data_IF_311861957349
#
_entry.id   IF_311861957349
#
_cell.length_a   1.000
_cell.length_b   1.000
_cell.length_c   1.000
_cell.angle_alpha   90.00
_cell.angle_beta   90.00
_cell.angle_gamma   90.00
#
_symmetry.space_group_name_H-M   'P 1'
#
loop_
_entity.id
_entity.type
_entity.pdbx_description
1 polymer ?
#
# COMPACT_ATOMS: atom_id res chain seq x y z
N UNK A 1 17.93 42.72 -1.47
CA UNK A 1 16.50 41.84 -1.98
C UNK A 1 16.77 40.22 -2.29
N UNK A 2 16.46 39.29 -0.97
CA UNK A 2 17.00 38.24 -0.72
C UNK A 2 15.87 37.18 -1.84
N UNK A 3 16.60 36.25 -2.28
CA UNK A 3 15.91 35.26 -3.32
C UNK A 3 14.81 34.21 -2.47
N UNK A 4 13.87 34.46 -3.08
CA UNK A 4 12.97 33.49 -2.42
C UNK A 4 13.31 31.91 -3.03
N UNK A 5 13.51 30.68 -2.52
CA UNK A 5 14.05 29.50 -3.25
C UNK A 5 12.43 29.08 -2.43
N UNK A 6 11.87 29.04 -3.71
CA UNK A 6 10.59 28.25 -3.62
C UNK A 6 11.01 26.34 -3.01
N UNK A 7 10.48 26.07 -2.70
CA UNK A 7 11.10 24.61 -2.59
C UNK A 7 10.08 23.21 -3.42
N UNK A 8 11.24 22.45 -3.99
CA UNK A 8 10.77 21.46 -4.85
C UNK A 8 9.89 20.97 -3.97
N UNK A 9 8.86 20.49 -4.63
CA UNK A 9 7.30 19.52 -4.05
C UNK A 9 6.76 18.85 -5.23
N UNK A 10 7.31 19.15 -6.37
CA UNK A 10 6.48 18.67 -8.05
C UNK A 10 7.42 17.18 -7.97
N UNK A 11 8.04 16.55 -7.58
CA UNK A 11 8.40 15.06 -8.57
C UNK A 11 7.55 13.90 -7.56
N UNK A 12 6.53 14.06 -6.25
CA UNK A 12 6.43 13.09 -5.74
C UNK A 12 5.04 12.12 -6.63
N UNK A 13 4.43 12.71 -7.37
CA UNK A 13 2.84 12.67 -7.82
C UNK A 13 3.22 10.94 -8.75
N UNK A 14 4.55 10.88 -9.31
CA UNK A 14 4.15 9.77 -10.42
C UNK A 14 4.91 8.44 -9.36
N UNK A 15 5.71 8.68 -8.56
CA UNK A 15 6.12 7.84 -7.92
C UNK A 15 5.54 7.06 -6.57
N UNK A 16 4.66 7.56 -5.96
CA UNK A 16 3.54 7.14 -4.79
C UNK A 16 2.33 6.59 -5.89
N UNK A 17 2.47 5.99 -6.98
CA UNK A 17 1.33 5.36 -7.79
C UNK A 17 1.44 3.90 -7.79
N UNK A 18 2.69 3.57 -7.23
CA UNK A 18 2.89 2.05 -7.37
C UNK A 18 3.86 1.72 -5.87
N UNK A 19 3.24 0.87 -5.06
CA UNK A 19 4.58 0.16 -3.97
C UNK A 19 5.19 -0.35 -4.69
N UNK A 20 6.71 0.75 -4.29
CA UNK A 20 8.06 0.30 -4.77
C UNK A 20 8.35 -0.58 -4.06
N UNK A 21 8.59 -1.88 -4.59
CA UNK A 21 8.95 -3.08 -3.81
C UNK A 21 10.32 -2.32 -2.84
N UNK A 22 9.89 -2.71 -1.59
CA UNK A 22 11.77 -2.08 -0.49
C UNK A 22 12.75 -2.20 -1.94
N UNK A 23 12.83 -2.84 -2.29
CA UNK A 23 14.02 -3.68 -3.36
C UNK A 23 14.59 -2.24 -3.99
N UNK A 24 13.27 -1.66 -4.80
CA UNK A 24 14.01 -0.53 -5.50
C UNK A 24 15.33 0.58 -5.45
N UNK A 25 15.14 1.12 -4.27
CA UNK A 25 16.06 1.82 -4.05
C UNK A 25 17.40 1.39 -2.97
N UNK A 26 17.96 0.16 -3.54
CA UNK A 26 19.28 -0.19 -2.86
C UNK A 26 20.16 0.77 -3.18
N UNK A 27 20.22 1.59 -1.55
CA UNK A 27 21.14 2.72 -1.37
C UNK A 27 22.33 1.97 -1.71
N UNK A 28 23.35 2.84 -3.24
CA UNK A 28 24.42 2.13 -2.91
C UNK A 28 25.89 2.38 -1.88
N UNK A 29 25.13 2.70 -1.11
CA UNK A 29 25.79 3.21 0.71
C UNK A 29 25.46 1.87 1.60
N UNK A 30 24.26 1.10 1.24
CA UNK A 30 24.09 0.21 2.14
C UNK A 30 25.14 -0.99 1.75
N UNK A 31 25.39 -1.76 2.82
CA UNK A 31 25.99 -3.23 2.65
C UNK A 31 25.24 -4.56 1.72
N UNK A 32 25.65 -5.35 1.19
CA UNK A 32 24.83 -6.32 0.50
C UNK A 32 24.09 -6.73 1.75
N UNK A 33 22.93 -7.49 1.22
CA UNK A 33 21.77 -8.28 2.55
C UNK A 33 21.28 -7.16 3.14
N UNK A 34 21.91 -6.34 3.96
CA UNK A 34 21.16 -4.96 4.48
C UNK A 34 19.78 -5.05 4.59
N UNK A 35 19.42 -4.71 3.10
CA UNK A 35 18.03 -4.43 2.90
C UNK A 35 17.01 -6.14 3.02
N UNK A 36 17.45 -7.40 2.85
CA UNK A 36 16.73 -8.41 3.61
C UNK A 36 16.63 -8.29 4.70
N UNK A 37 17.62 -7.88 5.79
CA UNK A 37 17.43 -7.91 7.19
C UNK A 37 16.55 -7.53 7.31
N UNK A 38 15.96 -6.04 6.92
CA UNK A 38 15.45 -4.76 7.50
C UNK A 38 13.61 -5.38 6.89
N UNK A 39 13.62 -6.21 5.74
CA UNK A 39 12.64 -7.24 4.96
C UNK A 39 12.04 -8.36 6.60
N UNK A 40 12.92 -8.71 6.43
CA UNK A 40 13.04 -10.23 7.95
C UNK A 40 12.37 -9.68 9.04
N UNK A 41 13.10 -8.10 9.90
CA UNK A 41 12.39 -7.91 10.38
C UNK A 41 11.22 -7.10 10.34
N UNK A 42 10.64 -6.66 9.57
CA UNK A 42 9.17 -6.09 9.16
C UNK A 42 8.52 -7.40 9.53
N UNK A 43 9.04 -8.43 8.20
CA UNK A 43 7.83 -9.63 8.36
C UNK A 43 7.88 -10.20 9.77
N UNK A 44 9.03 -10.22 10.77
CA UNK A 44 8.90 -10.64 11.94
C UNK A 44 7.13 -9.72 12.70
N UNK A 45 7.56 -8.89 12.43
CA UNK A 45 6.37 -7.66 13.40
C UNK A 45 5.06 -8.15 12.65
N UNK A 46 4.85 -8.33 11.11
CA UNK A 46 3.82 -9.20 10.78
C UNK A 46 3.60 -10.23 11.04
N UNK A 47 4.48 -11.07 11.35
CA UNK A 47 4.18 -12.33 11.76
C UNK A 47 3.46 -12.71 13.20
N UNK A 48 4.21 -11.74 14.13
CA UNK A 48 3.71 -11.46 15.65
C UNK A 48 2.51 -11.26 15.42
N UNK A 49 1.76 -10.20 14.87
CA UNK A 49 0.15 -9.82 14.48
C UNK A 49 -0.66 -11.02 13.84
N UNK A 50 0.01 -11.57 12.84
CA UNK A 50 -0.63 -12.64 12.02
C UNK A 50 -0.80 -14.40 12.72
N UNK A 51 0.22 -14.89 13.39
CA UNK A 51 0.21 -15.90 14.27
C UNK A 51 -0.88 -16.23 15.09
N UNK A 52 -1.37 -15.05 16.13
CA UNK A 52 -2.34 -15.49 17.02
C UNK A 52 -3.52 -16.02 16.45
N UNK A 53 -4.01 -15.25 15.35
CA UNK A 53 -4.93 -15.60 14.19
C UNK A 53 -5.19 -17.03 13.76
N UNK A 54 -3.88 -17.61 13.64
CA UNK A 54 -4.24 -19.40 12.86
C UNK A 54 -4.51 -18.90 12.16
N UNK A 55 -4.51 -18.52 11.06
CA UNK A 55 -4.72 -17.90 9.34
C UNK A 55 -3.68 -19.74 9.11
N UNK A 56 -4.77 -20.57 8.71
CA UNK A 56 -4.07 -21.58 8.07
C UNK A 56 -3.54 -22.14 6.85
N UNK A 57 -3.01 -22.80 5.71
CA UNK A 57 -2.49 -22.61 4.43
C UNK A 57 -3.58 -22.43 3.28
N UNK A 58 -4.21 -23.35 3.35
CA UNK A 58 -6.01 -23.07 2.75
C UNK A 58 -6.48 -21.43 2.62
N UNK A 59 -6.25 -21.10 4.02
CA UNK A 59 -7.01 -19.49 4.27
C UNK A 59 -5.77 -18.55 4.14
N UNK A 60 -4.78 -18.87 4.17
CA UNK A 60 -3.44 -18.03 3.27
C UNK A 60 -3.64 -17.70 1.97
N UNK A 61 -4.08 -19.17 1.34
CA UNK A 61 -3.77 -19.14 -0.26
C UNK A 61 -4.86 -18.07 -0.81
N UNK A 62 -6.65 -18.63 -0.16
CA UNK A 62 -7.59 -17.71 -0.48
C UNK A 62 -7.44 -16.24 -0.26
N UNK A 63 -6.50 -15.99 0.57
CA UNK A 63 -6.45 -14.40 0.95
C UNK A 63 -5.34 -13.64 -0.29
N UNK A 64 -4.14 -14.51 -0.62
CA UNK A 64 -3.34 -14.30 -1.61
C UNK A 64 -4.34 -13.79 -2.78
N UNK A 65 -5.11 -14.91 -3.42
CA UNK A 65 -6.03 -14.82 -4.60
C UNK A 65 -6.93 -13.03 -4.46
N UNK A 66 -7.29 -13.33 -3.39
CA UNK A 66 -8.38 -11.57 -3.11
C UNK A 66 -7.37 -10.94 -2.93
N UNK A 67 -5.83 -10.44 -2.29
CA UNK A 67 -5.52 -9.27 -2.60
C UNK A 67 -4.51 -9.02 -4.04
N UNK A 68 -4.23 -10.51 -3.97
CA UNK A 68 -3.70 -10.04 -6.13
C UNK A 68 -4.96 -9.36 -6.89
N UNK A 69 -5.99 -9.90 -6.64
CA UNK A 69 -7.56 -9.22 -7.48
C UNK A 69 -7.76 -7.96 -7.27
N UNK A 70 -7.88 -7.58 -5.81
CA UNK A 70 -8.04 -5.81 -5.25
C UNK A 70 -7.11 -5.33 -5.75
N UNK A 71 -5.54 -5.65 -5.34
CA UNK A 71 -4.21 -5.08 -5.88
C UNK A 71 -4.74 -4.67 -7.16
N UNK A 72 -4.73 -5.81 -8.31
CA UNK A 72 -5.07 -5.15 -9.80
C UNK A 72 -6.17 -4.13 -10.07
N UNK A 73 -7.11 -4.57 -9.42
CA UNK A 73 -8.50 -3.42 -9.73
C UNK A 73 -8.31 -2.32 -8.91
N UNK A 74 -7.15 -2.12 -7.81
CA UNK A 74 -7.28 -0.74 -7.45
C UNK A 74 -6.34 0.14 -8.22
N UNK A 75 -5.07 -0.44 -8.25
CA UNK A 75 -4.36 -0.22 -9.53
C UNK A 75 -4.56 0.58 -10.76
N UNK A 76 -5.64 -0.44 -11.51
CA UNK A 76 -6.54 -0.22 -12.10
C UNK A 76 -7.15 1.58 -12.80
N UNK A 77 -7.78 1.81 -11.16
CA UNK A 77 -8.31 2.48 -11.16
C UNK A 77 -8.33 3.80 -10.58
N UNK A 78 -6.85 3.49 -9.99
CA UNK A 78 -5.68 4.82 -9.91
C UNK A 78 -5.56 5.44 -11.26
N UNK A 79 -5.14 4.32 -12.23
CA UNK A 79 -4.64 4.50 -13.49
C UNK A 79 -5.44 5.04 -14.02
N UNK A 80 -6.69 4.86 -14.27
CA UNK A 80 -8.08 5.46 -15.27
C UNK A 80 -8.13 7.40 -14.33
N UNK A 81 -8.32 7.03 -13.16
CA UNK A 81 -8.51 8.54 -12.66
C UNK A 81 -7.50 9.56 -12.96
N UNK A 82 -5.90 8.67 -13.03
CA UNK A 82 -4.94 9.69 -12.81
C UNK A 82 -4.43 10.19 -14.72
N UNK A 83 -4.51 9.26 -15.61
CA UNK A 83 -4.46 9.37 -16.73
C UNK A 83 -5.45 10.07 -17.87
N UNK A 84 -6.40 9.97 -17.31
CA UNK A 84 -7.51 11.04 -18.48
C UNK A 84 -7.24 12.61 -18.41
N UNK A 85 -7.06 12.92 -16.99
CA UNK A 85 -7.06 14.60 -16.86
C UNK A 85 -5.65 14.61 -17.46
N UNK A 86 -4.69 13.79 -17.38
CA UNK A 86 -3.17 14.11 -17.68
C UNK A 86 -3.27 14.03 -19.39
N UNK A 87 -3.58 13.41 -19.63
CA UNK A 87 -3.96 13.13 -21.44
C UNK A 87 -3.95 14.60 -22.37
N UNK A 88 -5.44 15.75 -21.47
CA UNK A 88 -6.03 16.62 -21.71
C UNK A 88 -4.49 17.65 -21.95
N UNK A 89 -3.32 17.76 -21.01
CA UNK A 89 -2.58 18.80 -20.99
C UNK A 89 -0.89 18.29 -21.41
N UNK A 90 -0.84 16.88 -21.31
CA UNK A 90 0.36 16.17 -21.43
C UNK A 90 1.63 17.19 -22.47
N UNK A 91 0.74 17.59 -23.96
CA UNK A 91 1.96 17.88 -24.77
C UNK A 91 2.59 19.30 -24.40
N UNK A 92 1.42 20.35 -23.28
CA UNK A 92 1.48 21.96 -23.06
C UNK A 92 2.57 21.43 -21.94
N UNK A 93 2.33 20.61 -20.95
CA UNK A 93 3.55 19.82 -19.78
C UNK A 93 4.68 19.54 -20.67
N UNK A 94 4.55 19.08 -21.53
CA UNK A 94 6.10 18.50 -22.04
C UNK A 94 6.98 19.83 -22.65
N UNK A 95 5.70 20.72 -23.40
CA UNK A 95 6.15 21.78 -24.27
C UNK A 95 7.20 22.99 -22.81
N UNK A 96 6.56 22.94 -21.50
CA UNK A 96 6.98 24.36 -20.50
C UNK A 96 7.93 23.33 -20.12
N UNK A 97 8.01 21.78 -19.73
CA UNK A 97 9.28 21.39 -19.15
C UNK A 97 10.42 22.04 -20.05
N UNK A 98 10.15 21.63 -21.98
CA UNK A 98 11.73 22.00 -22.27
C UNK A 98 11.68 23.73 -22.49
N UNK A 99 10.39 24.14 -22.16
CA UNK A 99 10.94 26.14 -21.62
C UNK A 99 11.66 25.88 -20.29
N UNK A 100 11.23 25.38 -19.47
CA UNK A 100 11.95 25.70 -18.14
C UNK A 100 13.45 25.21 -17.93
N UNK A 101 13.62 24.46 -18.83
CA UNK A 101 15.04 23.99 -19.00
C UNK A 101 15.91 24.43 -19.69
N UNK A 102 15.52 25.40 -19.91
CA UNK A 102 16.03 27.12 -20.74
C UNK A 102 15.55 28.15 -20.25
N UNK A 103 15.57 27.86 -18.53
CA UNK A 103 15.33 29.15 -17.96
C UNK A 103 13.69 30.11 -18.26
N UNK A 104 12.84 29.26 -18.80
CA UNK A 104 11.66 29.82 -18.93
C UNK A 104 11.01 29.88 -17.77
N UNK A 105 9.26 29.94 -17.97
CA UNK A 105 8.23 30.19 -17.10
C UNK A 105 7.35 29.06 -17.03
N UNK A 106 6.75 28.55 -15.85
CA UNK A 106 5.24 27.96 -15.84
C UNK A 106 4.03 28.94 -16.39
N UNK A 107 3.46 28.95 -17.14
CA UNK A 107 2.23 29.67 -17.78
C UNK A 107 1.06 29.28 -16.23
N UNK A 108 0.53 30.41 -16.38
CA UNK A 108 -0.18 30.76 -14.53
C UNK A 108 -1.47 29.86 -15.18
N UNK A 109 -2.53 29.60 -16.02
CA UNK A 109 -3.53 28.91 -16.36
C UNK A 109 -2.96 27.37 -15.86
N UNK A 110 -1.48 26.68 -17.12
CA UNK A 110 -1.20 25.63 -16.75
C UNK A 110 -1.08 25.11 -15.46
N UNK A 111 -0.30 25.67 -14.77
CA UNK A 111 0.06 25.37 -13.46
C UNK A 111 -1.12 25.77 -12.34
N UNK A 112 -1.93 26.04 -12.83
CA UNK A 112 -3.40 25.99 -12.26
C UNK A 112 -3.90 24.98 -12.23
N UNK A 113 -4.21 24.74 -13.63
CA UNK A 113 -4.94 23.37 -14.60
C UNK A 113 -3.80 22.57 -13.13
N UNK A 114 -2.66 21.76 -13.58
CA UNK A 114 -1.97 21.17 -12.84
C UNK A 114 -2.29 20.96 -11.19
N UNK A 115 -2.29 22.06 -10.59
CA UNK A 115 -2.58 22.10 -8.99
C UNK A 115 -3.88 21.61 -8.96
N UNK A 116 -5.45 21.53 -9.59
CA UNK A 116 -6.69 21.77 -10.12
C UNK A 116 -6.87 20.11 -9.80
N UNK A 117 -5.96 19.52 -11.07
CA UNK A 117 -5.53 17.98 -11.61
C UNK A 117 -5.55 17.39 -10.42
N UNK A 118 -4.30 17.63 -9.78
CA UNK A 118 -3.34 17.11 -8.37
C UNK A 118 -4.67 16.70 -7.38
N UNK A 119 -5.21 17.98 -7.01
CA UNK A 119 -6.03 18.05 -5.48
C UNK A 119 -7.60 16.67 -6.24
N UNK A 120 -8.03 16.71 -7.52
CA UNK A 120 -8.84 16.15 -7.87
C UNK A 120 -8.32 14.87 -7.55
N UNK A 121 -7.17 14.17 -8.14
CA UNK A 121 -6.80 12.98 -8.22
C UNK A 121 -6.50 12.28 -6.32
N UNK A 122 -6.34 13.32 -5.83
CA UNK A 122 -5.75 12.72 -4.27
C UNK A 122 -7.22 12.68 -3.69
N UNK A 123 -8.31 13.18 -3.68
CA UNK A 123 -9.84 13.55 -3.49
C UNK A 123 -10.26 12.11 -4.09
N UNK A 124 -10.04 11.49 -5.01
CA UNK A 124 -10.40 10.53 -6.26
C UNK A 124 -10.07 9.18 -5.27
N UNK A 125 -9.05 9.38 -5.32
CA UNK A 125 -8.07 8.36 -4.68
C UNK A 125 -8.10 7.99 -2.92
N UNK A 126 -8.97 8.83 -2.33
CA UNK A 126 -8.96 8.43 -1.03
C UNK A 126 -10.37 7.85 -1.03
N UNK A 127 -11.23 8.14 -1.86
CA UNK A 127 -12.32 7.51 -2.28
C UNK A 127 -12.53 6.15 -2.59
N UNK A 128 -11.14 5.96 -3.66
CA UNK A 128 -11.29 4.38 -4.15
C UNK A 128 -10.37 3.88 -2.99
N UNK A 129 -9.29 4.61 -2.12
CA UNK A 129 -8.89 3.79 -0.74
C UNK A 129 -9.45 3.28 0.12
N UNK A 130 -10.35 4.07 0.56
CA UNK A 130 -11.83 3.54 1.54
C UNK A 130 -12.69 2.13 0.88
N UNK A 131 -12.85 2.65 -0.34
CA UNK A 131 -14.12 1.83 -1.27
C UNK A 131 -12.83 0.11 -1.12
N UNK A 132 -11.42 0.30 -1.33
CA UNK A 132 -10.83 -0.64 -1.78
C UNK A 132 -10.41 -1.46 0.19
N UNK A 133 -10.07 -0.77 1.11
CA UNK A 133 -10.36 -0.77 2.31
C UNK A 133 -11.33 -2.38 2.54
N UNK A 134 -12.72 -1.93 1.83
CA UNK A 134 -13.72 -1.80 3.07
C UNK A 134 -13.91 -3.56 1.58
N UNK A 135 -13.88 -3.80 0.29
CA UNK A 135 -13.45 -4.88 -0.09
C UNK A 135 -12.45 -5.52 -0.02
N UNK A 136 -11.73 -5.28 0.81
CA UNK A 136 -10.40 -6.04 1.29
C UNK A 136 -11.10 -6.69 2.86
N UNK A 137 -11.17 -6.13 3.86
CA UNK A 137 -11.87 -5.91 4.58
C UNK A 137 -12.82 -7.11 4.77
N UNK A 138 -14.08 -7.07 4.26
CA UNK A 138 -15.15 -7.51 3.78
C UNK A 138 -14.71 -9.14 3.20
N UNK A 139 -13.78 -8.95 2.27
CA UNK A 139 -13.08 -10.25 1.69
C UNK A 139 -12.38 -11.40 2.59
N UNK A 140 -11.70 -10.73 3.26
CA UNK A 140 -10.86 -11.05 4.31
C UNK A 140 -11.93 -11.72 5.50
N UNK A 141 -12.61 -10.92 6.05
CA UNK A 141 -13.24 -11.09 6.98
C UNK A 141 -14.43 -12.60 6.69
N UNK A 142 -14.74 -13.08 5.54
CA UNK A 142 -15.59 -13.99 4.42
C UNK A 142 -14.46 -15.27 4.34
N UNK A 143 -13.27 -15.17 4.39
CA UNK A 143 -12.24 -16.62 4.59
C UNK A 143 -12.18 -17.22 5.99
N UNK A 144 -12.20 -16.18 7.36
CA UNK A 144 -11.84 -16.53 8.45
C UNK A 144 -13.06 -16.54 9.01
N UNK A 145 -12.71 -17.50 9.89
CA UNK A 145 -13.70 -17.74 11.14
C UNK A 145 -14.14 -17.01 12.39
N UNK A 146 -15.83 -17.03 12.47
CA UNK A 146 -15.96 -15.84 13.58
C UNK A 146 -14.98 -15.43 14.76
N UNK A 147 -14.10 -16.78 15.68
CA UNK A 147 -13.15 -16.91 16.12
C UNK A 147 -11.84 -16.14 16.07
N UNK A 148 -11.60 -16.40 14.61
CA UNK A 148 -10.30 -15.55 14.12
C UNK A 148 -10.66 -14.21 13.67
N UNK A 149 -12.35 -13.66 13.49
CA UNK A 149 -12.46 -12.52 13.48
C UNK A 149 -12.91 -11.64 14.76
N UNK A 150 -13.10 -12.15 15.28
CA UNK A 150 -12.46 -12.00 17.18
C UNK A 150 -11.11 -11.02 17.61
N UNK A 151 -10.51 -12.59 17.48
CA UNK A 151 -9.11 -12.13 17.61
C UNK A 151 -8.30 -11.11 16.99
N UNK A 152 -8.58 -11.13 15.86
CA UNK A 152 -8.42 -9.76 15.18
C UNK A 152 -9.03 -8.30 15.55
N UNK A 153 -10.19 -8.13 15.80
CA UNK A 153 -10.82 -7.41 16.69
C UNK A 153 -10.11 -6.91 18.03
N UNK A 154 -9.93 -7.79 18.82
CA UNK A 154 -9.52 -7.50 20.18
C UNK A 154 -7.78 -7.10 20.08
N UNK A 155 -7.06 -7.88 19.28
CA UNK A 155 -5.97 -7.44 18.89
C UNK A 155 -6.04 -6.14 18.58
N UNK A 156 -6.65 -5.33 17.76
CA UNK A 156 -6.93 -4.25 17.12
C UNK A 156 -7.25 -2.94 18.22
N UNK A 157 -8.19 -3.88 19.50
CA UNK A 157 -8.48 -2.79 20.47
C UNK A 157 -7.35 -2.44 21.17
N UNK A 158 -6.60 -3.77 21.70
CA UNK A 158 -5.21 -3.38 22.48
C UNK A 158 -4.19 -2.46 22.06
N UNK A 159 -3.99 -3.14 20.57
CA UNK A 159 -2.93 -2.09 19.91
C UNK A 159 -2.78 -1.00 19.54
N UNK A 160 -4.27 -0.06 18.80
CA UNK A 160 -4.20 1.17 18.44
C UNK A 160 -4.75 1.99 19.50
N UNK A 161 -4.16 1.78 20.98
CA UNK A 161 -4.96 2.66 21.94
C UNK A 161 -6.54 3.70 22.00
N UNK A 162 -7.03 3.14 20.94
CA UNK A 162 -8.18 4.21 20.36
C UNK A 162 -9.06 4.54 21.60
N UNK A 163 -9.27 3.74 22.40
CA UNK A 163 -10.28 3.66 24.01
C UNK A 163 -11.31 3.67 23.50
N UNK A 164 -11.75 3.91 22.40
CA UNK A 164 -13.55 3.84 21.77
C UNK A 164 -13.58 3.46 20.21
N UNK A 165 -14.36 2.38 20.05
CA UNK A 165 -14.57 2.36 18.48
C UNK A 165 -15.56 1.14 18.64
N UNK A 166 -16.08 1.13 17.41
CA UNK A 166 -17.06 -0.33 17.13
C UNK A 166 -16.08 -1.29 16.65
N UNK A 167 -16.59 -2.70 16.39
CA UNK A 167 -15.91 -3.91 16.03
C UNK A 167 -15.70 -3.34 14.82
N UNK A 168 -16.17 -3.24 13.88
CA UNK A 168 -15.65 -2.98 12.30
C UNK A 168 -14.91 -1.55 12.20
N UNK A 169 -15.07 -0.25 13.34
CA UNK A 169 -13.69 0.43 12.96
C UNK A 169 -12.62 -0.53 13.71
N UNK A 170 -12.27 -1.32 14.63
CA UNK A 170 -11.64 -1.95 14.87
C UNK A 170 -10.85 -2.99 13.81
N UNK A 171 -11.46 -3.66 13.28
CA UNK A 171 -11.85 -4.79 12.20
C UNK A 171 -10.39 -3.69 11.00
N UNK A 172 -11.56 -2.97 10.54
CA UNK A 172 -10.69 -2.40 9.65
C UNK A 172 -9.37 -1.56 9.46
N UNK A 173 -9.30 -0.84 10.48
CA UNK A 173 -8.21 -0.65 10.98
C UNK A 173 -7.19 -1.46 11.27
N UNK A 174 -7.24 -2.81 11.66
CA UNK A 174 -6.32 -4.09 11.57
C UNK A 174 -5.43 -4.51 10.08
N UNK A 175 -7.34 -4.44 9.01
CA UNK A 175 -6.78 -4.77 8.16
C UNK A 175 -6.30 -3.61 6.93
N UNK A 176 -5.93 -2.16 7.52
CA UNK A 176 -5.22 -1.24 6.97
C UNK A 176 -4.25 -0.89 7.40
N UNK A 177 -3.93 -1.10 8.72
CA UNK A 177 -2.31 -1.23 8.72
C UNK A 177 -1.74 -2.19 8.85
N UNK A 178 -2.24 -3.73 8.48
CA UNK A 178 -1.89 -4.91 9.13
C UNK A 178 -1.56 -5.72 7.62
N UNK A 179 -2.42 -5.51 6.58
CA UNK A 179 -2.68 -5.69 5.26
C UNK A 179 -2.50 -4.61 3.85
N UNK A 180 -3.00 -3.78 4.27
CA UNK A 180 -2.95 -2.81 3.12
C UNK A 180 -1.47 -1.88 3.22
N UNK A 181 -1.37 -1.71 4.21
CA UNK A 181 -0.26 -0.43 4.22
C UNK A 181 1.43 -1.55 4.28
N UNK A 182 1.11 -3.23 4.52
CA UNK A 182 2.45 -3.42 4.28
C UNK A 182 3.15 -4.28 2.87
N UNK A 183 3.78 -3.59 2.58
CA UNK A 183 4.78 -3.54 1.08
C UNK A 183 4.41 -5.70 0.79
N UNK A 184 5.24 -5.93 2.02
CA UNK A 184 5.19 -7.49 1.53
C UNK A 184 4.51 -8.62 2.18
N UNK A 185 3.13 -8.22 1.93
CA UNK A 185 2.27 -8.85 2.55
C UNK A 185 1.68 -9.86 1.86
N UNK A 186 1.60 -9.70 0.51
CA UNK A 186 1.47 -10.89 -0.46
C UNK A 186 2.44 -12.11 -0.19
N UNK A 187 3.88 -11.59 -0.45
CA UNK A 187 4.68 -12.52 -0.35
C UNK A 187 4.88 -13.24 0.68
N UNK A 188 4.97 -12.39 2.55
CA UNK A 188 4.41 -13.24 3.44
C UNK A 188 3.00 -14.24 3.69
N UNK A 189 2.32 -13.84 2.87
CA UNK A 189 0.88 -14.67 2.96
C UNK A 189 1.23 -16.28 1.78
N UNK A 190 2.39 -16.14 0.71
CA UNK A 190 2.52 -17.17 -0.01
C UNK A 190 3.36 -17.98 1.06
N UNK A 191 4.31 -17.07 1.85
CA UNK A 191 5.26 -17.97 2.55
C UNK A 191 4.18 -18.96 3.98
N UNK A 192 3.79 -18.56 4.32
CA UNK A 192 2.14 -18.72 5.25
C UNK A 192 1.87 -20.03 4.59
N UNK A 193 1.26 -19.55 3.36
CA UNK A 193 0.39 -20.42 2.84
C UNK A 193 1.75 -22.29 2.60
N UNK A 194 2.70 -21.50 2.27
CA UNK A 194 3.28 -23.00 1.68
C UNK A 194 4.02 -23.69 3.29
N UNK A 195 4.41 -23.25 4.52
CA UNK A 195 4.81 -23.16 5.84
C UNK A 195 3.32 -24.11 6.69
N UNK A 196 2.57 -23.50 6.05
CA UNK A 196 1.37 -24.57 6.90
C UNK A 196 0.26 -25.36 5.94
N UNK A 197 0.93 -25.98 5.29
CA UNK A 197 0.49 -26.93 3.87
C UNK A 197 0.16 -28.02 5.21
N UNK A 198 -0.61 -28.99 5.33
CA UNK A 198 -0.44 -30.53 5.48
C UNK A 198 0.64 -31.26 5.18
N UNK A 199 0.90 -31.62 5.49
CA UNK A 199 2.73 -32.37 4.78
C UNK A 199 3.93 -31.34 4.40
N UNK A 200 3.84 -30.05 5.01
CA UNK A 200 5.15 -29.72 4.59
C UNK A 200 5.77 -29.47 5.55
N UNK A 201 5.75 -30.26 6.90
CA UNK A 201 6.49 -30.24 8.18
C UNK A 201 7.61 -31.29 7.77
N UNK A 202 9.18 -31.04 7.67
CA UNK A 202 10.23 -31.77 8.14
C UNK A 202 10.14 -31.84 9.69
N UNK A 203 10.70 -33.38 9.51
CA UNK A 203 10.15 -33.64 10.65
C UNK A 203 11.19 -32.86 12.01
N UNK A 204 10.47 -33.00 12.92
CA UNK A 204 11.81 -32.56 14.21
C UNK A 204 12.99 -33.31 14.30
N UNK A 205 14.36 -32.75 13.80
CA UNK A 205 15.35 -34.02 14.25
C UNK A 205 15.28 -33.53 15.62
N UNK A 206 15.26 -34.97 15.89
CA UNK A 206 16.22 -34.96 17.51
C UNK A 206 17.06 -34.70 17.70
#
# INVERSE_FOLDING_TARGET
>A
MIAFVRPIWLVLLALALMPRPASAQADPSLPPGTSAVFDAIDDLDKLRLLNPIGINGAQARKIVELLETRQKAYNQRLIELAVEPLKAIGEEIKATRDRLLTGGSIPTELDERIKKSQKDFVAKRKVEQDKNLKLVADGFRAILTPEQNKKIIDSARQDFEMGRGTDEQFYNLWVRETIIAYPRILPLFRDIAKARMPGSGSEPQS
#
